data_IF_345576213411
#
_entry.id   IF_345576213411
#
_cell.length_a   1.000
_cell.length_b   1.000
_cell.length_c   1.000
_cell.angle_alpha   90.00
_cell.angle_beta   90.00
_cell.angle_gamma   90.00
#
_symmetry.space_group_name_H-M   'P 1'
#
loop_
_entity.id
_entity.type
_entity.pdbx_description
1 polymer ?
#
# COMPACT_ATOMS: atom_id res chain seq x y z
N UNK A 1 19.79 25.56 -15.21
CA UNK A 1 18.63 26.52 -14.72
C UNK A 1 18.66 27.42 -13.96
N UNK A 2 18.27 28.43 -13.64
CA UNK A 2 18.01 29.42 -12.86
C UNK A 2 18.13 29.17 -11.71
N UNK A 3 18.67 28.85 -10.46
CA UNK A 3 18.61 28.54 -8.92
C UNK A 3 17.67 28.71 -7.99
N UNK A 4 17.10 29.79 -8.33
CA UNK A 4 15.23 30.40 -7.99
C UNK A 4 14.32 29.60 -8.58
N UNK A 5 14.50 28.57 -9.48
CA UNK A 5 13.55 28.00 -9.96
C UNK A 5 13.37 26.50 -9.06
N UNK A 6 14.37 26.34 -8.20
CA UNK A 6 14.47 25.43 -7.47
C UNK A 6 13.83 25.72 -6.04
N UNK A 7 13.38 26.88 -5.92
CA UNK A 7 12.59 27.25 -4.93
C UNK A 7 11.43 27.01 -4.98
N UNK A 8 10.28 25.84 -4.84
CA UNK A 8 9.38 25.47 -4.46
C UNK A 8 8.21 26.18 -3.97
N UNK A 9 8.45 27.13 -2.92
CA UNK A 9 7.64 27.95 -2.14
C UNK A 9 8.02 29.27 -2.74
N UNK A 10 9.07 29.57 -3.38
CA UNK A 10 9.57 30.72 -3.60
C UNK A 10 8.67 31.68 -4.47
N UNK A 11 8.36 33.02 -4.22
CA UNK A 11 7.37 34.13 -4.96
C UNK A 11 7.67 34.12 -6.00
N UNK A 12 9.01 34.35 -6.47
CA UNK A 12 9.52 33.95 -8.20
C UNK A 12 8.98 33.12 -9.00
N UNK A 13 9.55 32.46 -8.17
CA UNK A 13 8.71 30.74 -8.89
C UNK A 13 7.98 30.75 -9.05
N UNK A 14 7.05 31.39 -8.08
CA UNK A 14 5.43 31.06 -8.55
C UNK A 14 4.78 31.50 -9.24
N UNK A 15 5.14 32.80 -8.84
CA UNK A 15 4.98 34.21 -10.14
C UNK A 15 5.08 33.56 -11.55
N UNK A 16 6.37 33.06 -11.79
CA UNK A 16 6.59 32.61 -12.91
C UNK A 16 5.81 31.32 -13.63
N UNK A 17 5.55 30.50 -12.87
CA UNK A 17 4.63 29.38 -13.21
C UNK A 17 3.98 29.56 -13.36
N UNK A 18 2.87 30.92 -13.11
CA UNK A 18 1.66 31.83 -12.92
C UNK A 18 1.59 32.14 -13.93
N UNK A 19 2.32 33.16 -14.65
CA UNK A 19 2.63 33.79 -16.20
C UNK A 19 2.36 32.65 -17.21
N UNK A 20 3.35 31.61 -16.88
CA UNK A 20 4.08 30.55 -17.75
C UNK A 20 2.57 29.66 -17.98
N UNK A 21 1.76 29.20 -17.26
CA UNK A 21 0.10 28.97 -16.86
C UNK A 21 -0.44 29.87 -17.62
N UNK A 22 -0.66 30.92 -17.11
CA UNK A 22 -1.54 31.70 -18.23
C UNK A 22 -1.37 32.00 -19.85
N UNK A 23 0.03 31.79 -20.17
CA UNK A 23 0.22 31.79 -21.56
C UNK A 23 -0.65 30.54 -22.25
N UNK A 24 0.02 29.48 -21.61
CA UNK A 24 0.07 27.94 -22.01
C UNK A 24 -1.95 27.83 -21.99
N UNK A 25 -2.81 28.37 -20.88
CA UNK A 25 -4.37 28.70 -20.91
C UNK A 25 -4.53 29.22 -21.90
N UNK A 26 -4.22 30.54 -22.48
CA UNK A 26 -4.25 30.96 -23.51
C UNK A 26 -4.14 31.17 -24.91
N UNK A 27 -3.44 29.80 -24.88
CA UNK A 27 -3.00 29.37 -26.67
C UNK A 27 -4.11 27.85 -26.46
N UNK A 28 -4.22 26.98 -25.39
CA UNK A 28 -5.00 25.91 -25.63
C UNK A 28 -6.36 26.06 -25.47
N UNK A 29 -7.03 26.38 -23.73
CA UNK A 29 -7.86 26.67 -23.74
C UNK A 29 -9.19 27.66 -24.53
N UNK A 30 -10.41 27.62 -24.60
CA UNK A 30 -11.30 28.65 -25.21
C UNK A 30 -11.39 27.62 -26.51
N UNK A 31 -10.53 26.94 -27.47
CA UNK A 31 -11.19 26.49 -28.32
C UNK A 31 -12.03 25.42 -28.23
N UNK A 32 -12.76 25.38 -29.53
CA UNK A 32 -14.71 23.83 -29.43
C UNK A 32 -13.61 22.66 -29.11
N UNK A 33 -12.78 22.43 -29.63
CA UNK A 33 -12.01 20.76 -29.48
C UNK A 33 -11.67 20.58 -28.06
N UNK A 34 -11.14 21.79 -27.59
CA UNK A 34 -10.91 21.67 -26.17
C UNK A 34 -12.23 21.29 -25.34
N UNK A 35 -13.08 22.55 -25.47
CA UNK A 35 -14.21 22.41 -24.48
C UNK A 35 -14.76 20.86 -24.81
N UNK A 36 -14.78 20.51 -25.99
CA UNK A 36 -15.50 19.18 -26.53
C UNK A 36 -15.08 17.83 -25.72
N UNK A 37 -13.54 17.77 -25.81
CA UNK A 37 -12.96 16.92 -24.99
C UNK A 37 -12.94 17.06 -23.55
N UNK A 38 -12.81 18.24 -22.77
CA UNK A 38 -13.17 18.50 -21.42
C UNK A 38 -14.55 18.03 -21.06
N UNK A 39 -15.40 17.79 -21.59
CA UNK A 39 -16.86 17.37 -21.31
C UNK A 39 -17.32 16.41 -21.40
N UNK A 40 -16.46 15.62 -22.65
CA UNK A 40 -16.55 14.45 -22.59
C UNK A 40 -16.09 13.73 -21.38
N UNK A 41 -14.73 14.55 -21.16
CA UNK A 41 -13.53 13.44 -20.51
C UNK A 41 -14.47 13.54 -18.64
N UNK A 42 -15.28 14.74 -18.45
CA UNK A 42 -16.14 14.85 -17.09
C UNK A 42 -16.98 14.03 -17.40
N UNK A 43 -18.19 13.87 -18.35
CA UNK A 43 -18.74 13.04 -18.62
C UNK A 43 -18.82 11.48 -18.02
N UNK A 44 -17.18 11.06 -18.56
CA UNK A 44 -17.12 10.12 -18.22
C UNK A 44 -16.32 9.42 -16.47
N UNK A 45 -15.76 10.28 -16.26
CA UNK A 45 -15.50 10.57 -15.05
C UNK A 45 -16.31 10.63 -13.98
N UNK A 46 -17.51 11.43 -14.07
CA UNK A 46 -18.56 11.52 -13.08
C UNK A 46 -19.69 10.37 -13.21
N UNK A 47 -19.44 9.67 -14.26
CA UNK A 47 -20.25 8.25 -15.08
C UNK A 47 -20.60 7.74 -13.28
N UNK A 48 -21.59 7.05 -12.99
CA UNK A 48 -22.49 5.63 -12.21
C UNK A 48 -21.96 4.83 -13.12
N UNK A 49 -22.02 4.20 -14.00
CA UNK A 49 -21.78 3.31 -15.18
C UNK A 49 -20.11 2.60 -14.83
N UNK A 50 -20.16 2.35 -13.56
CA UNK A 50 -18.62 1.83 -13.34
C UNK A 50 -19.24 0.67 -12.25
N UNK A 51 -17.85 -0.33 -12.44
CA UNK A 51 -18.39 -2.07 -11.88
C UNK A 51 -17.20 -1.06 -9.73
N UNK A 52 -18.18 -1.19 -9.49
CA UNK A 52 -17.03 -0.37 -7.77
C UNK A 52 -15.71 -1.49 -7.72
N UNK A 53 -14.44 -0.95 -7.32
CA UNK A 53 -13.49 -1.74 -7.20
C UNK A 53 -13.47 -1.82 -5.22
N UNK A 54 -13.75 -3.32 -5.11
CA UNK A 54 -13.36 -3.32 -3.38
C UNK A 54 -12.36 -3.93 -2.70
N UNK A 55 -11.94 -3.51 -1.93
CA UNK A 55 -11.15 -4.25 -0.53
C UNK A 55 -11.94 -5.03 0.20
N UNK A 56 -11.38 -5.92 0.53
CA UNK A 56 -11.89 -6.78 1.77
C UNK A 56 -11.10 -6.68 2.92
N UNK A 57 -11.97 -6.11 3.91
CA UNK A 57 -11.45 -6.12 5.24
C UNK A 57 -12.65 -6.75 6.52
N UNK A 58 -12.07 -7.32 7.35
CA UNK A 58 -12.95 -7.95 8.45
C UNK A 58 -14.19 -8.38 8.37
N UNK A 59 -14.62 -8.78 7.25
CA UNK A 59 -15.62 -9.38 6.83
C UNK A 59 -17.21 -8.68 5.38
N UNK A 60 -16.05 -7.10 5.62
CA UNK A 60 -16.55 -6.19 5.01
C UNK A 60 -16.45 -6.02 3.35
N UNK A 61 -16.71 -5.29 2.33
CA UNK A 61 -16.14 -4.64 1.91
C UNK A 61 -16.23 -3.15 1.70
N UNK A 62 -15.20 -2.51 1.28
CA UNK A 62 -14.61 -1.13 1.39
C UNK A 62 -14.41 -1.02 -0.13
N UNK A 63 -14.97 0.60 -0.38
CA UNK A 63 -14.70 1.16 -1.88
C UNK A 63 -14.90 2.75 -2.07
N UNK A 64 -13.91 3.05 -2.37
CA UNK A 64 -13.93 4.96 -2.49
C UNK A 64 -14.52 4.89 -3.76
N UNK A 65 -15.24 6.10 -3.92
CA UNK A 65 -16.17 6.22 -4.72
C UNK A 65 -16.75 7.73 -4.94
N UNK A 66 -16.31 8.52 -6.62
CA UNK A 66 -16.69 9.59 -6.95
C UNK A 66 -17.61 9.67 -7.64
N UNK A 67 -18.77 10.71 -7.83
CA UNK A 67 -19.52 10.42 -8.81
C UNK A 67 -19.54 12.42 -8.84
N UNK A 68 -20.85 12.65 -9.59
CA UNK A 68 -21.22 14.09 -10.27
C UNK A 68 -21.64 15.01 -8.87
N UNK A 69 -22.14 14.03 -7.62
CA UNK A 69 -22.95 14.82 -6.61
C UNK A 69 -21.46 15.01 -5.60
N UNK A 70 -20.73 13.72 -5.18
CA UNK A 70 -19.07 13.98 -4.53
C UNK A 70 -17.68 13.74 -5.41
N UNK A 71 -17.56 14.64 -6.08
CA UNK A 71 -16.43 14.92 -6.56
C UNK A 71 -15.11 14.54 -5.88
N UNK A 72 -15.18 14.89 -4.54
CA UNK A 72 -13.97 14.49 -3.86
C UNK A 72 -13.90 12.96 -3.20
N UNK A 73 -15.34 12.53 -3.09
CA UNK A 73 -15.29 10.61 -3.01
C UNK A 73 -16.04 10.37 -1.60
N UNK A 74 -16.59 9.59 -1.55
CA UNK A 74 -17.05 8.84 -0.34
C UNK A 74 -16.48 7.44 -0.48
N UNK A 75 -15.85 7.28 0.90
CA UNK A 75 -15.77 6.40 1.37
C UNK A 75 -16.14 5.68 1.88
N UNK A 76 -16.84 4.24 1.61
CA UNK A 76 -17.87 3.32 1.64
C UNK A 76 -17.87 2.15 2.43
N UNK A 77 -18.67 1.48 2.40
CA UNK A 77 -18.41 -0.10 2.74
C UNK A 77 -20.08 -1.01 2.58
N UNK A 78 -19.76 -2.04 2.19
CA UNK A 78 -21.22 -3.00 2.07
C UNK A 78 -20.75 -4.23 2.70
N UNK A 79 -21.75 -5.58 2.29
CA UNK A 79 -21.64 -6.67 2.71
C UNK A 79 -21.88 -7.53 0.97
N UNK A 80 -20.81 -9.10 1.75
CA UNK A 80 -20.66 -9.76 0.70
C UNK A 80 -22.10 -9.89 -0.22
N UNK A 81 -22.92 -9.91 0.58
CA UNK A 81 -24.54 -10.52 -0.07
C UNK A 81 -24.73 -9.49 -0.47
N UNK A 82 -24.58 -8.35 -0.13
CA UNK A 82 -24.79 -7.05 -1.28
C UNK A 82 -24.55 -6.64 -2.09
N UNK A 83 -23.63 -6.40 -1.86
CA UNK A 83 -22.42 -6.46 -3.35
C UNK A 83 -22.38 -7.84 -4.75
N UNK A 84 -23.02 -9.00 -4.02
CA UNK A 84 -23.12 -9.97 -4.96
C UNK A 84 -24.77 -10.10 -5.35
N UNK A 85 -25.62 -9.04 -5.01
CA UNK A 85 -27.21 -9.18 -5.33
C UNK A 85 -26.98 -8.11 -6.45
N UNK A 86 -26.35 -7.06 -6.26
CA UNK A 86 -26.48 -6.25 -7.26
C UNK A 86 -25.90 -6.36 -8.57
N UNK A 87 -24.97 -7.44 -8.74
CA UNK A 87 -24.98 -8.14 -10.22
C UNK A 87 -23.82 -7.82 -10.91
N UNK A 88 -23.15 -7.09 -10.90
CA UNK A 88 -21.88 -6.80 -11.83
C UNK A 88 -20.73 -8.33 -11.92
N UNK A 89 -20.93 -9.12 -11.26
CA UNK A 89 -20.54 -10.66 -11.52
C UNK A 89 -21.55 -11.84 -12.16
N UNK A 90 -22.31 -11.02 -12.54
CA UNK A 90 -23.39 -12.52 -13.78
C UNK A 90 -22.73 -12.39 -14.73
N UNK A 91 -21.64 -13.48 -14.56
CA UNK A 91 -21.58 -13.94 -16.55
C UNK A 91 -23.10 -14.04 -17.00
N UNK A 92 -23.27 -13.84 -18.31
CA UNK A 92 -24.73 -13.93 -18.99
C UNK A 92 -25.97 -13.46 -17.99
N UNK A 93 -26.41 -12.73 -17.20
CA UNK A 93 -27.36 -12.07 -16.70
C UNK A 93 -27.63 -10.71 -17.19
N UNK A 94 -28.95 -10.93 -17.29
CA UNK A 94 -29.71 -9.75 -16.92
C UNK A 94 -29.52 -8.66 -15.63
N UNK A 95 -29.37 -7.79 -16.35
CA UNK A 95 -28.91 -6.96 -14.68
C UNK A 95 -30.43 -6.73 -13.66
N UNK A 96 -29.22 -7.31 -12.71
CA UNK A 96 -30.35 -7.02 -11.77
C UNK A 96 -30.73 -5.89 -11.13
N UNK A 97 -31.97 -5.21 -11.01
CA UNK A 97 -32.86 -4.63 -9.96
C UNK A 97 -32.35 -4.05 -9.05
N UNK A 98 -31.60 -4.81 -8.22
CA UNK A 98 -31.00 -4.91 -6.84
C UNK A 98 -29.87 -4.18 -6.55
N UNK A 99 -29.97 -2.66 -5.92
CA UNK A 99 -29.01 -2.01 -6.06
C UNK A 99 -27.95 -2.42 -5.01
N UNK A 100 -26.74 -2.34 -5.10
CA UNK A 100 -25.77 -2.40 -3.81
C UNK A 100 -26.17 -1.97 -2.31
N UNK A 101 -26.17 -1.79 -1.42
CA UNK A 101 -26.51 -1.16 -0.42
C UNK A 101 -25.31 -0.93 -0.09
N UNK A 102 -25.23 0.52 0.19
CA UNK A 102 -23.46 1.10 0.22
C UNK A 102 -23.78 1.80 2.07
N UNK A 103 -22.95 1.85 2.95
CA UNK A 103 -22.93 2.65 3.96
C UNK A 103 -21.81 3.47 3.71
N UNK A 104 -22.28 4.80 3.97
CA UNK A 104 -20.80 5.74 3.74
C UNK A 104 -20.24 6.40 5.31
N UNK A 105 -19.13 6.03 5.10
CA UNK A 105 -18.16 5.84 6.28
C UNK A 105 -17.41 7.38 6.22
N UNK A 106 -16.98 8.10 4.87
CA UNK A 106 -16.22 9.54 4.94
C UNK A 106 -17.13 10.17 4.09
N UNK A 107 -17.91 10.98 3.77
CA UNK A 107 -17.83 11.94 2.68
C UNK A 107 -16.63 12.73 2.64
N UNK A 108 -16.10 13.05 1.48
CA UNK A 108 -14.87 14.27 1.60
C UNK A 108 -15.33 15.71 1.17
N UNK A 109 -16.29 15.60 0.53
CA UNK A 109 -16.91 16.67 0.50
C UNK A 109 -17.45 17.82 1.63
N UNK A 110 -18.24 16.76 2.20
CA UNK A 110 -18.65 17.35 3.98
C UNK A 110 -17.77 17.45 4.05
N UNK A 111 -16.33 16.62 4.69
CA UNK A 111 -15.44 17.11 5.70
C UNK A 111 -14.52 17.86 4.61
N UNK A 112 -14.18 18.10 3.98
CA UNK A 112 -13.87 19.42 3.08
C UNK A 112 -14.68 20.65 3.27
N UNK A 113 -15.49 20.76 3.29
CA UNK A 113 -16.08 22.17 3.95
C UNK A 113 -16.07 22.18 5.11
N UNK A 114 -16.35 21.38 6.30
CA UNK A 114 -16.36 21.42 7.46
C UNK A 114 -14.78 21.86 8.10
N UNK A 115 -14.00 21.73 7.38
CA UNK A 115 -13.07 21.91 7.79
C UNK A 115 -11.47 22.53 7.26
N UNK A 116 -12.65 23.30 6.00
CA UNK A 116 -12.33 24.70 4.86
C UNK A 116 -10.84 23.92 4.05
N UNK A 117 -10.80 22.56 4.02
CA UNK A 117 -9.52 22.68 3.55
C UNK A 117 -10.13 20.98 2.29
N UNK A 118 -9.43 21.33 1.12
CA UNK A 118 -9.49 20.49 -0.09
C UNK A 118 -8.93 18.96 0.14
N UNK A 119 -9.34 17.74 0.96
CA UNK A 119 -8.88 17.00 0.93
C UNK A 119 -9.16 15.83 -0.21
N UNK A 120 -7.64 15.06 -0.33
CA UNK A 120 -7.63 14.36 -1.44
C UNK A 120 -7.93 12.65 -0.94
N UNK A 121 -8.62 11.98 -1.08
CA UNK A 121 -8.56 10.39 -0.69
C UNK A 121 -6.63 9.91 -0.94
N UNK A 122 -5.81 9.16 0.13
CA UNK A 122 -4.60 8.39 -0.14
C UNK A 122 -4.82 7.01 0.18
N UNK A 123 -5.65 7.01 1.14
CA UNK A 123 -6.38 5.64 1.26
C UNK A 123 -6.68 4.90 2.75
N UNK A 124 -7.19 4.03 3.08
CA UNK A 124 -7.05 3.80 4.34
C UNK A 124 -6.81 2.05 4.56
N UNK A 125 -6.17 1.86 6.11
CA UNK A 125 -5.94 0.55 6.60
C UNK A 125 -6.82 0.43 7.51
N UNK A 126 -7.96 -0.69 7.62
CA UNK A 126 -8.94 -1.33 8.24
C UNK A 126 -7.88 -2.10 9.44
N UNK A 127 -8.53 -2.36 10.38
CA UNK A 127 -7.65 -3.29 11.03
C UNK A 127 -8.07 -4.02 10.84
N UNK A 128 -8.03 -5.51 11.14
CA UNK A 128 -8.37 -7.01 10.04
C UNK A 128 -8.48 -7.84 11.06
N UNK A 129 -8.00 -7.84 12.38
CA UNK A 129 -8.07 -8.85 13.12
C UNK A 129 -8.21 -8.55 14.86
N UNK A 130 -8.78 -9.26 15.38
CA UNK A 130 -8.90 -8.31 17.08
C UNK A 130 -9.88 -8.34 17.38
N UNK A 131 -9.91 -7.57 19.02
CA UNK A 131 -11.58 -7.29 19.35
C UNK A 131 -11.97 -6.18 18.58
N UNK A 132 -11.38 -5.18 17.51
CA UNK A 132 -11.59 -3.76 17.21
C UNK A 132 -11.51 -3.79 15.70
N UNK A 133 -11.44 -5.16 15.03
CA UNK A 133 -11.13 -5.57 13.13
C UNK A 133 -12.48 -4.84 13.00
N UNK A 134 -12.55 -4.62 11.83
CA UNK A 134 -13.59 -3.99 11.32
C UNK A 134 -14.16 -2.18 11.99
N UNK A 135 -13.62 -2.09 13.25
CA UNK A 135 -13.91 -1.11 14.15
C UNK A 135 -13.46 0.64 13.33
N UNK A 136 -11.69 0.08 13.80
CA UNK A 136 -10.72 1.23 13.47
C UNK A 136 -9.90 0.81 12.18
N UNK A 137 -9.98 2.31 12.05
CA UNK A 137 -9.08 2.19 10.32
C UNK A 137 -8.28 3.41 10.40
N UNK A 138 -7.07 3.21 10.15
CA UNK A 138 -5.82 4.67 9.38
C UNK A 138 -6.67 5.05 7.94
N UNK A 139 -6.68 6.35 8.29
CA UNK A 139 -6.85 7.10 6.91
C UNK A 139 -6.25 8.35 6.24
N UNK A 140 -5.32 8.08 5.16
CA UNK A 140 -4.61 9.10 4.57
C UNK A 140 -5.20 10.35 3.84
N UNK A 141 -5.25 11.38 4.21
CA UNK A 141 -6.14 12.53 3.44
C UNK A 141 -4.83 13.60 2.91
N UNK A 142 -4.59 13.98 2.01
CA UNK A 142 -4.12 15.01 1.17
C UNK A 142 -5.02 16.42 0.90
N UNK A 143 -3.63 17.22 1.44
CA UNK A 143 -4.84 18.61 1.18
C UNK A 143 -4.12 19.02 -0.13
N UNK A 144 -5.41 19.39 -1.16
CA UNK A 144 -4.77 19.52 -2.51
C UNK A 144 -4.36 18.86 -3.61
N UNK A 145 -4.02 17.57 -2.97
CA UNK A 145 -3.43 16.66 -3.79
C UNK A 145 -1.78 16.37 -4.06
N UNK A 146 -1.14 17.23 -2.61
CA UNK A 146 -0.10 17.42 -2.61
C UNK A 146 0.79 15.86 -2.05
N UNK A 147 2.07 15.75 -2.49
CA UNK A 147 2.59 14.62 -1.89
C UNK A 147 2.62 14.11 -0.43
N UNK A 148 2.64 15.04 0.39
CA UNK A 148 2.67 15.16 1.70
C UNK A 148 1.03 14.76 1.91
N UNK A 149 0.47 13.81 3.11
CA UNK A 149 -0.96 13.58 4.04
C UNK A 149 -0.78 13.69 5.28
N UNK A 150 -1.83 13.38 5.95
CA UNK A 150 -2.29 13.14 7.43
C UNK A 150 -2.85 11.84 7.56
N UNK A 151 -2.40 11.18 8.36
CA UNK A 151 -2.80 9.84 8.85
C UNK A 151 -3.96 10.02 10.13
N UNK A 152 -5.19 9.67 10.22
CA UNK A 152 -5.77 9.95 11.13
C UNK A 152 -6.47 8.82 11.31
N UNK A 153 -6.70 8.67 12.55
CA UNK A 153 -7.59 7.31 12.94
C UNK A 153 -9.07 6.99 12.79
N UNK A 154 -9.95 6.58 12.87
CA UNK A 154 -11.21 6.64 12.27
C UNK A 154 -12.17 5.58 13.14
N UNK A 155 -13.19 5.70 13.81
CA UNK A 155 -14.09 5.10 14.38
C UNK A 155 -15.17 4.60 13.25
N UNK A 156 -15.31 2.89 13.05
CA UNK A 156 -15.82 3.27 11.57
C UNK A 156 -17.66 2.49 12.24
N UNK A 157 -17.93 2.45 13.45
CA UNK A 157 -19.46 2.55 13.57
C UNK A 157 -19.87 3.93 13.95
N UNK A 158 -19.13 5.12 14.32
CA UNK A 158 -19.78 6.17 14.16
C UNK A 158 -18.94 6.98 13.07
N UNK A 159 -18.12 6.65 12.48
CA UNK A 159 -17.64 7.57 11.05
C UNK A 159 -16.69 9.10 11.39
N UNK A 160 -16.39 8.66 13.03
CA UNK A 160 -15.82 9.79 13.95
C UNK A 160 -14.38 9.66 13.83
N UNK A 161 -13.42 10.55 13.51
CA UNK A 161 -12.16 11.07 13.35
C UNK A 161 -11.95 10.62 15.00
N UNK A 162 -11.09 10.09 15.69
CA UNK A 162 -10.35 10.08 17.26
C UNK A 162 -9.23 10.89 17.05
N UNK A 163 -9.79 11.75 17.83
CA UNK A 163 -8.52 13.16 18.14
C UNK A 163 -7.29 12.67 18.99
N UNK A 164 -6.02 12.91 18.88
CA UNK A 164 -4.66 12.57 19.90
C UNK A 164 -4.70 12.78 21.06
N UNK A 165 -6.16 13.33 21.45
CA UNK A 165 -6.18 13.85 22.74
C UNK A 165 -7.53 12.92 23.34
N UNK A 166 -7.89 12.23 22.32
CA UNK A 166 -9.00 10.84 22.59
C UNK A 166 -8.10 9.67 22.85
N UNK A 167 -7.05 9.35 22.50
CA UNK A 167 -5.84 8.35 22.08
C UNK A 167 -5.66 7.82 20.75
N UNK A 168 -6.13 8.83 19.63
CA UNK A 168 -6.70 8.50 18.32
C UNK A 168 -4.85 8.34 17.89
N UNK A 169 -4.56 7.54 16.71
CA UNK A 169 -3.43 7.34 16.04
C UNK A 169 -3.23 8.85 15.11
N UNK A 170 -2.26 9.60 14.71
CA UNK A 170 -2.40 10.73 14.25
C UNK A 170 -1.00 10.99 13.36
N UNK A 171 -0.90 11.40 12.03
CA UNK A 171 0.13 11.60 12.01
C UNK A 171 -0.03 13.05 10.98
N UNK A 172 1.14 13.96 11.31
CA UNK A 172 0.87 15.64 10.86
C UNK A 172 1.37 15.59 8.98
N UNK A 173 0.95 15.94 8.02
CA UNK A 173 1.05 16.21 7.00
C UNK A 173 2.19 16.27 6.78
N UNK A 174 3.14 15.12 6.13
CA UNK A 174 4.16 14.71 5.83
C UNK A 174 4.85 13.61 4.97
N UNK A 175 5.65 13.25 4.11
CA UNK A 175 5.85 12.06 3.48
C UNK A 175 5.92 10.76 4.85
N UNK A 176 5.25 9.31 4.20
CA UNK A 176 5.65 8.82 5.11
C UNK A 176 4.10 7.92 5.37
N UNK A 177 3.84 7.04 6.92
CA UNK A 177 2.98 6.35 6.81
C UNK A 177 2.38 5.89 8.12
N UNK A 178 1.62 5.87 8.72
CA UNK A 178 0.72 4.56 9.84
C UNK A 178 0.48 3.53 8.83
N UNK A 179 0.71 2.44 10.00
CA UNK A 179 0.47 0.94 9.56
C UNK A 179 0.08 0.38 10.95
N UNK A 180 -0.85 -0.63 10.96
CA UNK A 180 -1.28 -1.61 11.94
C UNK A 180 -0.07 -2.52 12.54
N UNK A 181 0.49 -2.28 13.86
CA UNK A 181 1.87 -3.03 14.08
C UNK A 181 0.98 -4.58 14.91
N UNK A 182 0.03 -4.20 15.40
CA UNK A 182 -0.74 -5.79 16.22
C UNK A 182 -2.21 -5.83 15.56
N UNK A 183 -2.80 -6.79 16.51
CA UNK A 183 -4.44 -7.13 16.15
C UNK A 183 -5.09 -6.23 16.95
N UNK A 184 -4.41 -5.57 18.13
CA UNK A 184 -5.34 -4.81 19.15
C UNK A 184 -5.37 -3.70 18.80
N UNK A 185 -5.04 -2.96 17.93
CA UNK A 185 -4.97 -1.47 17.74
C UNK A 185 -4.24 -0.79 18.21
N UNK A 186 -3.36 -1.16 18.99
CA UNK A 186 -2.88 -0.41 20.22
C UNK A 186 -1.36 -0.15 20.10
N UNK A 187 -1.04 -0.06 18.68
CA UNK A 187 0.32 0.00 18.37
C UNK A 187 0.56 0.03 16.74
N UNK A 188 1.11 0.77 15.87
CA UNK A 188 1.35 1.31 14.71
C UNK A 188 2.81 1.31 14.62
N UNK A 189 2.96 0.56 13.58
CA UNK A 189 4.19 1.07 12.40
C UNK A 189 4.38 2.36 12.02
N UNK A 190 5.32 3.55 12.29
CA UNK A 190 5.07 4.39 11.82
C UNK A 190 6.48 4.87 11.31
N UNK A 191 6.61 5.86 9.86
CA UNK A 191 7.48 5.72 8.96
C UNK A 191 7.28 7.67 8.66
N UNK A 192 7.55 7.89 9.60
CA UNK A 192 7.36 9.26 9.85
C UNK A 192 8.56 10.27 10.24
N UNK A 193 8.80 11.48 10.17
CA UNK A 193 9.53 12.61 10.93
C UNK A 193 9.34 12.75 12.17
N UNK A 194 10.61 12.57 12.76
CA UNK A 194 10.91 11.64 14.33
C UNK A 194 12.15 12.99 14.59
N UNK A 195 12.22 14.01 13.96
CA UNK A 195 13.45 14.96 14.33
C UNK A 195 14.33 14.59 13.94
N UNK A 196 15.64 15.58 13.83
CA UNK A 196 16.87 15.73 13.85
C UNK A 196 17.48 14.18 12.74
N UNK A 197 17.68 13.80 11.32
CA UNK A 197 18.58 12.88 10.86
C UNK A 197 17.42 11.82 10.83
N UNK A 198 16.15 12.08 10.55
CA UNK A 198 15.18 11.29 10.43
C UNK A 198 14.63 11.17 9.14
N UNK A 199 14.90 12.57 8.71
CA UNK A 199 14.49 12.11 7.29
C UNK A 199 15.57 12.28 5.93
N UNK A 200 15.38 11.67 4.65
CA UNK A 200 16.72 11.42 3.40
C UNK A 200 16.63 13.12 3.30
N UNK A 201 17.45 13.05 2.11
CA UNK A 201 17.64 14.66 1.37
C UNK A 201 16.63 14.98 0.69
N UNK A 202 15.80 13.95 0.38
CA UNK A 202 14.18 14.29 -0.61
C UNK A 202 13.05 14.48 0.49
N UNK A 203 13.27 13.90 1.95
CA UNK A 203 12.44 14.64 2.62
C UNK A 203 11.84 13.10 3.11
N UNK A 204 11.89 12.17 2.47
CA UNK A 204 11.31 10.73 2.92
C UNK A 204 12.06 10.10 4.25
N UNK A 205 11.20 9.74 5.37
CA UNK A 205 11.56 9.54 6.41
C UNK A 205 12.30 7.88 6.01
N UNK A 206 13.28 8.08 7.22
CA UNK A 206 14.52 7.11 6.62
C UNK A 206 14.51 5.83 7.95
N UNK A 207 13.70 6.22 8.43
CA UNK A 207 13.52 5.42 9.97
C UNK A 207 11.69 4.81 9.97
N UNK A 208 12.16 3.29 10.35
CA UNK A 208 10.59 2.75 10.78
C UNK A 208 10.69 2.75 11.99
N UNK A 209 9.40 3.21 13.11
CA UNK A 209 9.54 3.43 14.86
C UNK A 209 8.10 2.44 14.84
N UNK A 210 8.25 1.60 15.53
CA UNK A 210 6.88 1.37 16.52
C UNK A 210 6.24 2.12 17.80
N UNK A 211 5.28 2.89 17.72
CA UNK A 211 4.94 3.64 18.68
C UNK A 211 3.50 2.83 19.27
N UNK A 212 3.59 3.32 20.77
CA UNK A 212 2.27 3.38 20.97
C UNK A 212 1.25 4.31 21.27
N UNK A 213 -0.20 4.08 21.68
CA UNK A 213 -1.30 4.96 21.43
C UNK A 213 -0.93 6.06 22.90
N UNK A 214 -0.65 7.13 22.34
CA UNK A 214 -0.25 8.64 22.81
C UNK A 214 1.18 8.66 23.23
N UNK A 215 2.09 7.55 21.98
CA UNK A 215 3.46 8.22 22.23
C UNK A 215 3.71 8.55 21.11
N UNK A 216 4.69 9.77 21.42
CA UNK A 216 5.16 10.70 20.41
C UNK A 216 6.02 9.68 19.04
N UNK A 217 6.17 10.15 18.13
CA UNK A 217 6.94 9.56 17.16
C UNK A 217 8.56 9.85 17.43
N UNK A 218 9.28 10.98 18.55
CA UNK A 218 10.34 10.53 19.50
C UNK A 218 11.06 9.32 20.17
N UNK A 219 9.34 8.95 20.69
CA UNK A 219 9.51 7.93 21.92
C UNK A 219 9.62 6.60 21.43
N UNK A 220 9.22 6.72 19.92
CA UNK A 220 8.65 5.05 19.12
C UNK A 220 10.17 4.58 19.44
N UNK A 221 10.01 3.14 19.07
CA UNK A 221 10.89 1.86 19.27
C UNK A 221 11.86 1.73 17.83
N UNK A 222 12.58 2.15 17.43
CA UNK A 222 13.22 2.26 16.60
C UNK A 222 13.28 1.15 15.97
N UNK A 223 12.95 0.55 14.62
CA UNK A 223 12.84 -0.96 14.24
C UNK A 223 13.71 -1.22 12.52
N UNK A 224 13.83 0.20 12.14
CA UNK A 224 15.11 0.15 10.83
C UNK A 224 15.28 1.88 10.58
N UNK A 225 16.60 1.84 10.79
CA UNK A 225 17.05 3.39 9.95
C UNK A 225 17.39 2.86 8.59
N UNK A 226 17.35 3.53 8.05
CA UNK A 226 18.01 3.11 6.25
C UNK A 226 19.26 4.11 5.98
N UNK A 227 19.90 3.65 5.66
CA UNK A 227 21.33 4.48 5.23
C UNK A 227 20.99 6.15 4.67
N UNK A 228 21.93 6.58 4.73
CA UNK A 228 22.06 8.08 4.71
C UNK A 228 21.43 8.87 3.07
N UNK A 229 21.93 7.61 1.82
CA UNK A 229 21.68 8.14 0.22
C UNK A 229 20.54 7.15 0.33
N UNK A 230 20.13 6.62 0.99
CA UNK A 230 18.78 5.90 0.47
C UNK A 230 17.29 6.88 0.52
N UNK A 231 16.32 6.34 -0.57
CA UNK A 231 15.29 7.07 -0.47
C UNK A 231 14.38 7.04 0.21
N UNK A 232 14.44 6.42 1.67
CA UNK A 232 14.24 5.90 2.54
C UNK A 232 13.59 4.59 3.28
N UNK A 233 12.61 4.49 4.55
CA UNK A 233 12.51 3.21 5.11
C UNK A 233 11.06 2.91 4.65
N UNK A 234 10.21 1.77 4.51
CA UNK A 234 8.91 1.53 4.72
C UNK A 234 8.58 0.23 5.88
N UNK A 235 7.48 0.36 6.24
CA UNK A 235 6.81 -1.19 7.33
C UNK A 235 5.35 -1.11 6.51
N UNK A 236 5.25 -2.52 6.54
CA UNK A 236 3.73 -3.17 6.76
C UNK A 236 3.67 -4.22 7.51
N UNK A 237 2.57 -4.40 8.33
CA UNK A 237 2.59 -5.64 8.73
C UNK A 237 1.57 -6.58 7.82
N UNK A 238 1.73 -7.79 7.24
CA UNK A 238 0.85 -8.74 6.65
C UNK A 238 -0.26 -9.37 7.26
N UNK A 239 -0.97 -9.94 6.22
CA UNK A 239 -2.16 -10.27 6.85
C UNK A 239 -2.37 -11.23 7.55
N UNK A 240 -1.04 -11.92 7.47
CA UNK A 240 -0.61 -13.19 8.80
C UNK A 240 0.09 -12.94 9.43
N UNK A 241 0.14 -11.62 10.05
CA UNK A 241 0.22 -10.80 11.11
C UNK A 241 1.96 -10.90 10.92
N UNK A 242 3.12 -10.95 10.14
CA UNK A 242 4.12 -10.39 10.10
C UNK A 242 4.83 -8.96 9.54
N UNK A 243 5.88 -8.64 10.53
CA UNK A 243 6.21 -7.68 10.21
C UNK A 243 6.90 -7.43 9.10
N UNK A 244 6.95 -6.44 8.13
CA UNK A 244 7.86 -6.30 6.86
C UNK A 244 8.80 -4.97 7.32
N UNK A 245 9.97 -4.79 6.89
CA UNK A 245 10.94 -3.40 6.80
C UNK A 245 11.48 -3.65 5.73
N UNK A 246 11.60 -2.53 5.31
CA UNK A 246 12.16 -2.43 3.80
C UNK A 246 13.13 -1.21 4.01
N UNK A 247 13.87 -1.15 3.30
CA UNK A 247 14.85 0.31 2.52
C UNK A 247 14.69 0.37 1.12
N UNK A 248 15.15 1.29 0.61
CA UNK A 248 14.93 1.61 -0.67
C UNK A 248 16.17 2.24 -1.45
N UNK A 249 17.33 1.63 -1.23
CA UNK A 249 18.59 2.40 -2.16
C UNK A 249 18.60 3.26 -2.68
N UNK A 250 17.54 3.09 -4.09
CA UNK A 250 16.80 3.90 -5.40
C UNK A 250 16.11 3.67 -5.54
N UNK A 251 14.98 3.84 -6.54
CA UNK A 251 13.39 3.80 -6.72
C UNK A 251 13.17 2.46 -7.38
N UNK A 252 14.47 1.95 -7.83
CA UNK A 252 14.20 0.33 -8.66
C UNK A 252 14.38 -0.80 -7.48
N UNK A 253 15.18 -0.32 -6.34
CA UNK A 253 15.68 -2.03 -5.64
C UNK A 253 15.54 -1.23 -3.93
N UNK A 254 15.24 -2.77 -3.67
CA UNK A 254 14.74 -3.15 -2.38
C UNK A 254 15.38 -3.60 -0.83
N UNK A 255 15.88 -3.46 -0.47
CA UNK A 255 16.39 -4.77 0.85
C UNK A 255 14.98 -4.84 1.62
N UNK A 256 15.15 -6.28 2.04
CA UNK A 256 14.08 -6.55 2.57
C UNK A 256 14.50 -6.86 3.69
N UNK A 257 13.18 -7.34 5.00
CA UNK A 257 13.20 -8.01 6.56
C UNK A 257 12.38 -8.18 7.03
N UNK A 258 12.90 -9.52 7.24
CA UNK A 258 10.93 -10.28 8.27
C UNK A 258 11.66 -9.82 9.64
N UNK A 259 10.96 -9.32 10.25
CA UNK A 259 10.85 -8.89 12.11
C UNK A 259 10.34 -9.51 12.28
N UNK A 260 10.56 -11.16 13.20
CA UNK A 260 9.67 -11.77 14.00
C UNK A 260 8.85 -11.23 15.62
N UNK A 261 7.73 -11.53 14.70
CA UNK A 261 6.76 -11.23 15.67
C UNK A 261 6.39 -12.38 16.87
N UNK A 262 6.23 -11.93 18.08
CA UNK A 262 6.43 -13.43 18.95
C UNK A 262 5.65 -14.29 19.62
N UNK A 263 4.94 -14.78 17.60
CA UNK A 263 3.81 -15.75 18.21
C UNK A 263 4.23 -16.74 17.09
N UNK A 264 5.02 -16.67 16.29
CA UNK A 264 5.52 -17.43 15.11
C UNK A 264 7.25 -18.01 15.37
N UNK A 265 7.92 -18.88 15.45
CA UNK A 265 9.65 -19.13 16.25
C UNK A 265 9.42 -19.36 14.56
N UNK A 266 10.37 -17.72 14.01
CA UNK A 266 11.42 -17.81 12.99
C UNK A 266 12.97 -18.34 13.99
N UNK A 267 13.58 -19.19 12.84
CA UNK A 267 14.81 -19.19 13.43
C UNK A 267 14.89 -18.85 14.09
N UNK A 268 16.21 -18.75 15.49
CA UNK A 268 16.95 -17.71 16.09
C UNK A 268 17.91 -17.31 15.35
N UNK A 269 18.26 -15.63 15.08
CA UNK A 269 19.42 -15.26 14.59
C UNK A 269 20.21 -15.07 15.67
N UNK A 270 21.29 -15.76 15.14
CA UNK A 270 22.31 -15.98 16.24
C UNK A 270 23.41 -14.69 16.33
N UNK A 271 23.36 -13.69 14.92
CA UNK A 271 24.02 -12.77 15.28
C UNK A 271 23.97 -11.61 16.01
N UNK A 272 24.92 -10.56 16.28
CA UNK A 272 24.48 -9.32 16.60
C UNK A 272 24.04 -8.71 14.93
N UNK A 273 23.13 -7.38 15.80
CA UNK A 273 22.73 -6.70 14.81
C UNK A 273 23.30 -6.36 13.72
N UNK A 274 23.29 -7.38 12.29
CA UNK A 274 24.40 -6.65 11.05
C UNK A 274 23.93 -5.40 10.53
N UNK A 275 25.02 -3.99 11.07
CA UNK A 275 25.41 -3.23 10.25
C UNK A 275 25.13 -3.64 8.83
N UNK A 276 25.01 -3.50 8.10
CA UNK A 276 24.63 -3.76 6.40
C UNK A 276 25.69 -2.69 6.14
N UNK A 277 26.67 -3.10 5.41
CA UNK A 277 28.03 -2.40 4.56
C UNK A 277 27.66 -0.79 5.03
N UNK A 278 26.37 -0.22 4.11
CA UNK A 278 26.16 1.14 3.90
C UNK A 278 25.10 1.64 4.94
N UNK A 279 25.57 1.23 6.32
CA UNK A 279 24.85 2.43 7.11
C UNK A 279 23.55 1.51 7.44
N UNK A 280 22.80 1.48 6.97
CA UNK A 280 21.64 0.57 7.33
C UNK A 280 21.43 -0.08 8.71
N UNK A 281 20.80 0.03 9.54
CA UNK A 281 20.64 -0.46 10.80
C UNK A 281 19.22 -1.17 11.19
N UNK A 282 19.27 -2.55 12.15
CA UNK A 282 17.95 -3.33 11.55
C UNK A 282 17.64 -3.54 13.48
N UNK A 283 15.98 -3.51 13.91
CA UNK A 283 15.99 -4.14 15.03
C UNK A 283 17.04 -5.12 15.54
N UNK A 284 17.56 -6.13 16.19
CA UNK A 284 17.46 -7.42 16.97
C UNK A 284 16.32 -8.92 16.56
N UNK A 285 16.92 -9.86 15.95
CA UNK A 285 16.04 -10.58 15.33
C UNK A 285 15.47 -10.43 13.83
N UNK A 286 15.43 -9.28 13.60
CA UNK A 286 14.86 -8.96 12.25
C UNK A 286 15.96 -10.08 10.92
N UNK A 287 15.52 -10.43 10.00
CA UNK A 287 15.96 -11.69 9.35
C UNK A 287 16.15 -10.95 8.28
N UNK A 288 17.34 -10.97 6.80
CA UNK A 288 17.44 -10.15 5.77
C UNK A 288 16.82 -11.28 4.99
N UNK A 289 16.04 -11.23 3.88
CA UNK A 289 15.43 -11.65 2.40
C UNK A 289 16.56 -11.61 2.00
N UNK A 290 17.33 -13.13 1.74
CA UNK A 290 18.07 -12.31 0.25
C UNK A 290 17.95 -13.00 -0.78
N UNK A 291 17.36 -12.12 -1.21
CA UNK A 291 16.68 -12.00 -2.72
C UNK A 291 17.85 -10.66 -3.62
N UNK A 292 17.48 -10.98 -4.87
CA UNK A 292 17.99 -9.43 -5.73
C UNK A 292 17.90 -8.34 -5.42
N UNK A 293 18.11 -7.31 -5.07
CA UNK A 293 17.59 -6.09 -4.91
C UNK A 293 16.51 -5.40 -6.18
N UNK A 294 16.27 -5.75 -6.71
CA UNK A 294 15.76 -5.74 -8.19
C UNK A 294 14.68 -6.40 -8.26
N UNK A 295 14.25 -7.52 -7.37
CA UNK A 295 13.04 -8.55 -7.31
C UNK A 295 12.34 -7.56 -6.41
N UNK A 296 10.63 -8.70 -6.34
CA UNK A 296 10.18 -7.94 -5.53
C UNK A 296 10.00 -9.28 -4.67
N UNK A 297 9.70 -9.33 -3.01
CA UNK A 297 9.60 -10.59 -2.44
C UNK A 297 8.37 -10.45 -1.64
N UNK A 298 7.28 -11.42 -1.28
CA UNK A 298 6.20 -11.70 -0.04
C UNK A 298 6.08 -12.61 0.47
N UNK A 299 5.57 -12.28 1.51
CA UNK A 299 4.96 -14.20 1.78
C UNK A 299 3.42 -13.99 1.45
N UNK A 300 3.27 -15.38 1.30
CA UNK A 300 1.28 -15.56 1.03
C UNK A 300 1.42 -17.16 1.69
N UNK A 301 0.61 -16.92 2.83
CA UNK A 301 0.71 -18.35 3.50
C UNK A 301 1.96 -18.42 4.06
N UNK A 302 2.83 -19.60 4.65
CA UNK A 302 3.78 -19.99 4.69
C UNK A 302 4.99 -19.90 3.42
N UNK A 303 4.89 -19.50 2.28
CA UNK A 303 5.43 -18.96 1.24
C UNK A 303 6.32 -17.73 0.58
N UNK A 304 7.40 -17.77 1.04
CA UNK A 304 8.11 -16.55 0.23
C UNK A 304 8.01 -16.80 -1.51
N UNK A 305 7.25 -15.54 -2.44
CA UNK A 305 7.46 -15.38 -3.67
C UNK A 305 8.20 -14.41 -4.20
N UNK A 306 8.67 -14.42 -4.58
CA UNK A 306 9.78 -13.88 -5.34
C UNK A 306 9.51 -13.67 -6.86
N UNK A 307 9.06 -12.19 -7.38
CA UNK A 307 8.82 -11.78 -8.40
C UNK A 307 10.06 -10.98 -9.17
N UNK A 308 10.91 -11.62 -10.28
CA UNK A 308 11.85 -11.34 -10.98
C UNK A 308 12.10 -10.15 -11.63
N UNK A 309 13.06 -9.24 -11.81
CA UNK A 309 13.10 -7.99 -12.85
C UNK A 309 14.16 -8.46 -14.03
N UNK A 310 15.06 -9.39 -13.12
CA UNK A 310 16.66 -9.80 -13.89
C UNK A 310 16.65 -11.38 -13.71
N UNK A 311 17.60 -11.71 -14.74
CA UNK A 311 17.78 -13.33 -14.57
C UNK A 311 18.48 -13.52 -13.06
N UNK A 312 17.93 -14.45 -12.27
CA UNK A 312 18.62 -14.38 -11.14
C UNK A 312 18.93 -16.08 -11.28
N UNK A 313 20.30 -16.43 -10.94
CA UNK A 313 21.11 -17.92 -10.76
C UNK A 313 21.46 -17.75 -9.16
N UNK A 314 20.36 -19.21 -9.11
CA UNK A 314 20.50 -19.71 -7.43
C UNK A 314 20.61 -21.05 -7.19
N UNK A 315 21.27 -21.85 -6.76
CA UNK A 315 21.39 -23.38 -6.82
C UNK A 315 22.04 -23.96 -8.06
N UNK A 316 22.50 -23.49 -9.18
CA UNK A 316 22.85 -24.06 -9.70
C UNK A 316 21.59 -24.18 -11.44
N UNK A 317 20.37 -22.98 -10.91
CA UNK A 317 19.58 -22.93 -12.00
C UNK A 317 19.29 -21.65 -12.09
N UNK A 318 19.21 -21.18 -13.22
CA UNK A 318 18.91 -19.47 -13.83
C UNK A 318 17.26 -19.43 -13.71
N UNK A 319 17.09 -18.65 -13.08
CA UNK A 319 15.24 -18.08 -13.30
C UNK A 319 15.46 -17.01 -14.06
N UNK A 320 14.95 -16.84 -15.28
CA UNK A 320 14.87 -15.41 -15.58
C UNK A 320 14.03 -14.53 -15.60
N UNK A 321 14.41 -13.22 -15.92
CA UNK A 321 13.24 -12.32 -15.44
C UNK A 321 12.08 -12.28 -16.00
N UNK A 322 11.53 -11.59 -15.19
CA UNK A 322 9.98 -11.53 -15.40
C UNK A 322 8.98 -12.92 -14.62
N UNK A 323 10.13 -14.09 -14.17
CA UNK A 323 9.73 -15.11 -13.18
C UNK A 323 9.11 -14.60 -12.34
N UNK A 324 8.05 -15.44 -12.02
CA UNK A 324 7.50 -15.74 -10.58
C UNK A 324 7.91 -16.77 -9.85
N UNK A 325 9.26 -17.11 -8.83
CA UNK A 325 9.59 -18.22 -7.83
C UNK A 325 8.99 -18.07 -6.68
N UNK A 326 9.01 -19.06 -5.74
CA UNK A 326 8.35 -19.47 -4.60
C UNK A 326 9.21 -20.70 -3.76
N UNK A 327 9.15 -20.18 -2.37
CA UNK A 327 9.98 -21.37 -1.61
C UNK A 327 9.38 -21.35 -0.25
N UNK A 328 9.16 -22.56 0.48
CA UNK A 328 8.65 -22.28 2.13
C UNK A 328 9.66 -21.38 2.54
N UNK A 329 8.63 -20.64 3.04
CA UNK A 329 9.56 -18.92 3.70
C UNK A 329 10.33 -19.36 5.05
N UNK A 330 10.38 -20.27 5.96
CA UNK A 330 10.77 -20.97 7.11
C UNK A 330 12.20 -21.21 6.67
N UNK A 331 12.48 -22.29 5.36
CA UNK A 331 13.25 -23.16 4.35
C UNK A 331 13.80 -22.58 4.10
N UNK A 332 13.73 -21.15 3.09
CA UNK A 332 14.29 -20.31 2.43
C UNK A 332 15.22 -19.48 3.49
N UNK A 333 14.66 -18.98 4.98
CA UNK A 333 15.35 -18.28 5.36
C UNK A 333 16.14 -18.89 6.34
N UNK A 334 16.15 -20.32 6.27
CA UNK A 334 17.62 -20.95 6.82
C UNK A 334 18.39 -21.46 5.70
N UNK A 335 18.48 -20.86 4.77
CA UNK A 335 19.23 -21.47 3.35
C UNK A 335 19.02 -22.75 2.78
N UNK A 336 18.06 -23.23 3.12
CA UNK A 336 17.63 -24.31 2.52
C UNK A 336 16.24 -24.39 1.65
N UNK A 337 16.26 -23.68 1.57
CA UNK A 337 14.76 -23.03 0.34
C UNK A 337 15.21 -23.84 -1.10
N UNK A 338 13.99 -24.62 -1.58
CA UNK A 338 14.64 -24.79 -3.14
C UNK A 338 13.44 -23.96 -3.71
N UNK A 339 14.15 -22.97 -4.70
CA UNK A 339 12.85 -22.63 -5.56
C UNK A 339 12.10 -23.53 -6.28
N UNK A 340 11.13 -22.97 -6.53
CA UNK A 340 10.11 -23.67 -7.84
C UNK A 340 9.06 -22.25 -8.67
N UNK A 341 9.96 -22.73 -9.71
CA UNK A 341 8.88 -21.34 -10.64
C UNK A 341 7.31 -21.83 -11.11
N UNK A 342 6.60 -20.56 -10.30
CA UNK A 342 5.20 -20.83 -10.56
C UNK A 342 4.85 -19.62 -11.44
N UNK A 343 5.85 -19.34 -12.30
CA UNK A 343 5.72 -19.13 -13.72
C UNK A 343 6.71 -18.98 -14.12
N UNK A 344 7.10 -18.73 -15.36
CA UNK A 344 8.33 -18.56 -16.45
C UNK A 344 7.74 -18.00 -17.83
N UNK A 345 8.22 -16.71 -18.15
CA UNK A 345 7.66 -15.68 -18.98
C UNK A 345 8.00 -16.56 -20.54
N UNK A 346 7.11 -16.12 -21.17
CA UNK A 346 7.66 -16.45 -23.01
C UNK A 346 7.88 -15.07 -23.77
N UNK A 347 7.97 -15.61 -25.20
CA UNK A 347 7.54 -13.98 -25.75
C UNK A 347 7.13 -13.34 -26.09
N UNK A 348 5.28 -14.51 -25.90
CA UNK A 348 4.03 -13.68 -25.29
C UNK A 348 3.23 -13.65 -24.34
N UNK A 349 3.83 -14.25 -23.11
CA UNK A 349 3.28 -14.66 -22.30
C UNK A 349 4.01 -13.76 -20.67
N UNK A 350 3.82 -13.19 -19.77
CA UNK A 350 3.92 -12.01 -18.64
C UNK A 350 3.07 -12.32 -17.70
N UNK A 351 3.40 -12.55 -16.64
CA UNK A 351 2.82 -11.73 -15.45
C UNK A 351 2.94 -10.64 -15.29
N UNK A 352 0.99 -10.27 -15.31
CA UNK A 352 1.18 -8.87 -14.77
C UNK A 352 0.74 -8.86 -13.41
N UNK A 353 0.38 -9.87 -12.19
CA UNK A 353 0.26 -9.94 -11.12
C UNK A 353 -0.05 -10.99 -10.74
N UNK A 354 -0.26 -11.37 -9.00
CA UNK A 354 -0.80 -12.76 -8.63
C UNK A 354 -2.07 -11.94 -7.09
N UNK A 355 -2.55 -13.12 -6.86
CA UNK A 355 -3.76 -12.64 -5.75
C UNK A 355 -3.82 -13.40 -5.14
N UNK A 356 -3.45 -14.29 -3.75
CA UNK A 356 -3.87 -15.17 -2.64
C UNK A 356 -5.38 -15.04 -2.46
N UNK A 357 -6.18 -16.37 -2.47
CA UNK A 357 -7.04 -16.03 -2.21
C UNK A 357 -6.80 -17.13 -0.62
N UNK A 358 -7.94 -17.38 -0.05
CA UNK A 358 -7.73 -18.62 1.17
C UNK A 358 -7.22 -19.93 0.98
N UNK A 359 -6.97 -20.34 -0.17
CA UNK A 359 -6.79 -21.81 -0.52
C UNK A 359 -5.64 -21.62 -1.98
N UNK A 360 -5.76 -20.67 -2.95
CA UNK A 360 -5.42 -20.56 -3.94
C UNK A 360 -4.54 -19.33 -4.61
N UNK A 361 -3.78 -19.54 -5.41
CA UNK A 361 -3.32 -18.66 -5.49
C UNK A 361 -3.57 -18.39 -7.55
N UNK A 362 -4.05 -16.92 -7.80
CA UNK A 362 -4.59 -16.87 -8.58
C UNK A 362 -3.36 -15.43 -9.27
N UNK A 363 -2.79 -16.05 -10.68
CA UNK A 363 -1.58 -15.35 -11.16
C UNK A 363 -2.67 -14.81 -12.50
N UNK A 364 -2.69 -13.45 -12.86
CA UNK A 364 -2.86 -12.39 -13.77
C UNK A 364 -1.92 -12.54 -14.69
N UNK A 365 -1.97 -13.15 -15.69
CA UNK A 365 -1.38 -13.58 -17.11
C UNK A 365 -1.93 -11.91 -18.16
N UNK A 366 -0.97 -11.47 -19.04
CA UNK A 366 -1.01 -10.96 -20.35
C UNK A 366 0.03 -11.78 -21.26
N UNK A 367 -0.98 -12.60 -22.07
CA UNK A 367 -0.78 -13.16 -23.23
C UNK A 367 -1.18 -12.74 -24.71
N UNK A 368 -0.65 -12.74 -25.47
CA UNK A 368 -0.81 -12.05 -26.60
C UNK A 368 -1.74 -11.05 -26.70
N UNK A 369 -1.28 -10.00 -25.85
CA UNK A 369 -2.66 -8.79 -25.38
C UNK A 369 -3.83 -9.37 -24.57
N UNK A 370 -3.67 -10.29 -24.64
CA UNK A 370 -5.41 -11.13 -24.16
C UNK A 370 -5.15 -11.02 -22.51
N UNK A 371 -6.31 -10.71 -21.51
CA UNK A 371 -6.28 -11.13 -20.07
C UNK A 371 -6.64 -12.36 -19.66
N UNK A 372 -5.73 -13.24 -19.28
CA UNK A 372 -5.66 -14.71 -18.83
C UNK A 372 -5.48 -15.02 -17.56
N UNK A 373 -6.30 -15.52 -16.62
CA UNK A 373 -6.12 -16.22 -15.10
C UNK A 373 -5.44 -17.74 -14.98
N UNK A 374 -4.55 -17.89 -14.11
CA UNK A 374 -4.17 -18.92 -13.72
C UNK A 374 -4.27 -19.51 -12.37
N UNK A 375 -5.16 -20.30 -12.12
CA UNK A 375 -5.35 -21.00 -10.60
C UNK A 375 -4.37 -21.99 -10.08
N UNK A 376 -3.43 -21.46 -9.33
CA UNK A 376 -2.61 -22.35 -8.56
C UNK A 376 -2.99 -22.79 -7.18
N UNK A 377 -2.85 -24.06 -6.46
CA UNK A 377 -3.27 -25.27 -5.29
C UNK A 377 -1.75 -25.11 -4.91
N UNK A 378 -1.36 -24.51 -3.44
CA UNK A 378 -0.20 -24.78 -3.09
C UNK A 378 -0.55 -26.37 -2.76
N UNK A 379 0.41 -27.02 -2.22
CA UNK A 379 1.08 -28.18 -1.64
C UNK A 379 0.26 -27.97 0.16
N UNK A 380 -0.62 -28.68 0.47
CA UNK A 380 -1.06 -29.07 1.81
C UNK A 380 0.03 -29.30 2.54
N UNK A 381 0.75 -28.64 3.32
CA UNK A 381 1.54 -29.26 4.26
C UNK A 381 0.53 -29.72 5.68
N UNK A 382 0.36 -30.32 6.45
CA UNK A 382 -0.58 -30.03 7.57
C UNK A 382 -1.73 -29.47 8.05
N UNK A 383 -2.16 -30.25 8.72
CA UNK A 383 -3.33 -29.48 9.55
C UNK A 383 -3.10 -27.43 9.42
N UNK A 384 -3.84 -26.86 8.74
CA UNK A 384 -4.05 -25.47 8.88
C UNK A 384 -5.01 -25.43 9.55
N UNK A 385 -5.47 -25.55 10.93
CA UNK A 385 -6.20 -25.12 11.94
C UNK A 385 -6.74 -23.78 11.57
N UNK A 386 -7.86 -23.58 11.55
CA UNK A 386 -8.69 -22.52 11.31
C UNK A 386 -8.49 -20.98 11.56
N UNK A 387 -8.23 -20.22 10.93
CA UNK A 387 -8.41 -19.09 10.79
C UNK A 387 -9.78 -18.76 9.57
N UNK A 388 -11.17 -18.46 10.05
CA UNK A 388 -11.77 -17.61 9.29
C UNK A 388 -12.12 -16.78 9.17
#
# INVERSE_FOLDING_TARGET
MPSWLDEVEGERALAWVAEHNAATRAAVEGTERFETIRTEIEAILDSSDRIPHVAQAAGRLYNFWTDADHPHGLWRRTTWESYRASGPLRAGGTASAATTQWETLIDLDDLGRSEGTTWVWHGAQVLRTGPLAGRRALVDLSDGGSDTDVTREVDLDTGRFIPPAEGGFHREASKGALAWADDAGDRVLAVVDAGEGSLSPAGYPRQVRRLRRGQSPAEGEVLLTAAADDDGAWAHRDRWGRTWLLTRPDFYTEELWLLPDGARTLPPSTGPIALAEDGTTVAPGAVHIDVPSSARATAVWDWLLISLREDWEVGGVTHPAGSLVAAPLTAFLAGQGRLQALFTPTSSAFLTGFTATAHHLVLTLLDDCVDALEVLTPPREGPVEGRD
#
